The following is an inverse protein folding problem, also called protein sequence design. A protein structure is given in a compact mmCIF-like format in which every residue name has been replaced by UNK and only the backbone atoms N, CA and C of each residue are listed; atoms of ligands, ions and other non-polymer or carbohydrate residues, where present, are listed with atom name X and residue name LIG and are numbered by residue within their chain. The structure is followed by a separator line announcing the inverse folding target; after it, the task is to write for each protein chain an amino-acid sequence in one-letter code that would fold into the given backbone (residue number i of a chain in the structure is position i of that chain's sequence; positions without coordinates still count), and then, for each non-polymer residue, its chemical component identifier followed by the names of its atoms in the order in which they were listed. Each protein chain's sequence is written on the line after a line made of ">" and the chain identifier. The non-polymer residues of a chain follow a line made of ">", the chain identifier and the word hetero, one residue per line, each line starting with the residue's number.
data_IF_467102779268
#
_entry.id   IF_467102779268
#
_cell.length_a   1.000
_cell.length_b   1.000
_cell.length_c   1.000
_cell.angle_alpha   90.00
_cell.angle_beta   90.00
_cell.angle_gamma   90.00
#
_symmetry.space_group_name_H-M   'P 1'
#
loop_
_entity.id
_entity.type
_entity.pdbx_description
1 polymer ?
#
# COMPACT_ATOMS: atom_id res chain seq x y z
N UNK A 1 -33.46 -21.22 31.62
CA UNK A 1 -31.05 -20.97 31.36
C UNK A 1 -31.18 -19.15 31.03
N UNK A 2 -30.14 -18.54 31.91
CA UNK A 2 -30.21 -16.90 31.34
C UNK A 2 -29.13 -16.84 30.01
N UNK A 3 -29.69 -15.68 29.34
CA UNK A 3 -28.92 -15.32 28.07
C UNK A 3 -28.29 -14.22 28.75
N UNK A 4 -26.50 -14.45 29.12
CA UNK A 4 -25.77 -13.53 29.32
C UNK A 4 -24.40 -13.59 28.43
N UNK A 5 -24.64 -12.60 27.40
CA UNK A 5 -23.53 -12.10 26.57
C UNK A 5 -22.15 -11.72 27.26
N UNK A 6 -21.23 -12.41 27.83
CA UNK A 6 -20.18 -11.77 27.85
C UNK A 6 -19.84 -9.97 27.37
N UNK A 7 -19.06 -9.43 28.64
CA UNK A 7 -19.15 -7.70 28.18
C UNK A 7 -17.74 -7.72 27.69
N UNK A 8 -17.02 -8.65 26.79
CA UNK A 8 -15.92 -9.07 25.77
C UNK A 8 -16.72 -9.28 24.72
N UNK A 9 -17.59 -9.34 24.65
CA UNK A 9 -18.74 -9.58 23.54
C UNK A 9 -19.75 -8.01 22.51
N UNK A 10 -19.17 -7.37 23.41
CA UNK A 10 -20.22 -5.71 23.30
C UNK A 10 -19.11 -5.08 23.28
N UNK A 11 -17.70 -5.50 22.68
CA UNK A 11 -16.81 -4.03 22.39
C UNK A 11 -15.81 -4.86 21.71
N UNK A 12 -16.21 -5.28 20.41
CA UNK A 12 -15.33 -5.81 19.09
C UNK A 12 -16.67 -4.76 18.09
N UNK A 13 -16.05 -3.66 18.58
CA UNK A 13 -16.71 -2.76 17.15
C UNK A 13 -16.00 -2.98 16.62
N UNK A 14 -16.28 -3.78 15.15
CA UNK A 14 -15.69 -4.03 14.09
C UNK A 14 -14.97 -2.60 13.86
N UNK A 15 -13.73 -2.46 13.82
CA UNK A 15 -13.04 -1.24 13.61
C UNK A 15 -12.66 -1.46 12.06
N UNK A 16 -13.92 -0.45 11.34
CA UNK A 16 -13.71 -0.44 10.00
C UNK A 16 -12.44 0.56 9.95
N UNK A 17 -10.91 0.04 9.43
CA UNK A 17 -10.20 0.44 8.77
C UNK A 17 -10.43 1.17 7.83
N UNK A 18 -10.29 2.34 6.89
CA UNK A 18 -10.26 3.11 5.49
C UNK A 18 -8.84 2.81 5.15
N UNK A 19 -8.85 2.02 4.29
CA UNK A 19 -7.68 2.18 3.17
C UNK A 19 -7.53 3.04 2.33
N UNK A 20 -6.19 3.41 1.84
CA UNK A 20 -6.61 4.45 0.29
C UNK A 20 -5.16 4.27 -0.51
N UNK A 21 -5.14 3.84 -1.00
CA UNK A 21 -3.78 3.71 -2.26
C UNK A 21 -3.93 5.19 -3.59
N UNK A 22 -2.70 6.15 -2.94
CA UNK A 22 -2.66 7.09 -4.01
C UNK A 22 -1.69 7.41 -4.65
N UNK A 23 -1.94 7.96 -6.02
CA UNK A 23 -0.60 8.68 -6.79
C UNK A 23 -0.56 10.08 -6.56
N UNK A 24 0.48 9.92 -6.21
CA UNK A 24 1.58 11.35 -5.21
C UNK A 24 2.48 12.55 -6.77
N UNK A 25 2.39 13.67 -6.14
CA UNK A 25 3.14 14.21 -6.76
C UNK A 25 4.79 14.18 -6.30
N UNK A 26 5.79 14.61 -6.81
CA UNK A 26 7.40 14.28 -6.33
C UNK A 26 7.80 14.72 -5.24
N UNK A 27 7.06 15.70 -4.78
CA UNK A 27 7.07 16.37 -3.77
C UNK A 27 6.63 16.11 -2.24
N UNK A 28 5.86 14.55 -2.58
CA UNK A 28 4.99 13.88 -2.15
C UNK A 28 3.82 14.92 -0.97
N UNK A 29 3.00 15.85 -1.71
CA UNK A 29 2.32 17.07 -0.34
C UNK A 29 0.58 16.87 -1.36
N UNK A 30 0.64 16.53 -2.81
CA UNK A 30 -0.67 16.35 -3.48
C UNK A 30 -0.64 14.96 -4.23
N UNK A 31 -2.04 14.87 -4.23
CA UNK A 31 -2.10 13.67 -5.16
C UNK A 31 -2.68 14.29 -6.41
N UNK A 32 -1.84 13.76 -7.34
CA UNK A 32 -1.19 13.94 -8.86
C UNK A 32 -2.33 13.99 -9.69
N UNK A 33 -2.91 15.17 -10.00
CA UNK A 33 -3.90 15.85 -10.85
C UNK A 33 -3.80 14.86 -12.08
N UNK A 34 -3.18 13.93 -12.90
CA UNK A 34 -3.07 13.49 -13.70
C UNK A 34 -2.52 11.58 -13.80
N UNK A 35 -3.29 11.05 -14.48
CA UNK A 35 -2.74 9.31 -13.83
C UNK A 35 -1.55 8.91 -15.49
N UNK A 36 -1.41 10.21 -16.31
CA UNK A 36 -0.37 9.83 -17.28
C UNK A 36 0.80 10.08 -16.89
N UNK A 37 1.65 8.78 -17.61
CA UNK A 37 3.05 8.61 -17.13
C UNK A 37 4.11 7.95 -18.40
N UNK A 38 5.16 8.82 -18.75
CA UNK A 38 6.29 8.34 -19.61
C UNK A 38 6.79 7.06 -19.29
N UNK A 39 7.42 6.28 -19.51
CA UNK A 39 8.24 5.11 -19.58
C UNK A 39 10.23 5.92 -19.00
N UNK A 40 10.33 5.50 -17.60
CA UNK A 40 11.42 6.09 -17.10
C UNK A 40 10.86 7.02 -16.33
N UNK A 41 9.71 7.81 -16.10
CA UNK A 41 9.19 8.25 -14.80
C UNK A 41 9.11 7.23 -13.69
N UNK A 42 8.82 8.13 -12.48
CA UNK A 42 8.70 7.30 -10.81
C UNK A 42 7.34 7.79 -10.89
N UNK A 43 6.63 6.63 -10.56
CA UNK A 43 5.22 6.50 -9.53
C UNK A 43 4.88 6.72 -8.43
N UNK A 44 5.19 7.97 -7.93
CA UNK A 44 4.77 7.82 -6.31
C UNK A 44 3.79 7.37 -5.74
N UNK A 45 3.89 6.27 -4.60
CA UNK A 45 2.54 5.51 -4.44
C UNK A 45 2.35 5.71 -2.88
N UNK A 46 1.83 6.10 -2.51
CA UNK A 46 0.95 6.28 -0.73
C UNK A 46 0.01 5.26 -0.65
N UNK A 47 0.25 4.67 0.35
CA UNK A 47 -0.48 3.60 1.06
C UNK A 47 -1.08 4.43 2.55
N UNK A 48 -2.36 4.12 2.72
CA UNK A 48 -2.53 5.29 3.54
C UNK A 48 -3.77 4.29 4.74
N UNK A 49 -4.16 4.91 5.63
CA UNK A 49 -5.26 4.17 6.54
C UNK A 49 -5.82 5.17 7.32
N UNK A 50 -7.24 5.60 7.80
CA UNK A 50 -7.55 6.76 8.28
C UNK A 50 -6.97 6.44 9.86
N UNK A 51 -6.41 7.23 10.18
CA UNK A 51 -5.78 7.04 11.93
C UNK A 51 -7.39 7.12 12.80
N UNK A 52 -7.31 5.70 14.02
CA UNK A 52 -8.20 6.19 14.86
C UNK A 52 -7.85 6.84 15.74
N UNK A 53 -8.29 7.46 16.87
CA UNK A 53 -7.46 8.41 17.73
C UNK A 53 -7.45 7.46 19.07
N UNK A 54 -7.69 6.15 19.35
CA UNK A 54 -7.68 5.38 20.32
C UNK A 54 -6.15 4.59 20.68
N UNK A 55 -5.48 4.11 19.35
CA UNK A 55 -4.44 3.29 19.28
C UNK A 55 -3.40 3.72 18.24
N UNK A 56 -2.21 3.84 18.65
CA UNK A 56 -1.07 4.37 17.15
C UNK A 56 -1.11 3.22 16.61
N UNK A 57 -1.52 3.49 15.31
CA UNK A 57 -1.29 2.08 13.94
C UNK A 57 -0.46 2.22 13.61
N UNK A 58 0.21 1.54 12.53
CA UNK A 58 0.87 1.14 10.87
C UNK A 58 0.65 0.23 10.29
N UNK A 59 0.45 1.03 9.01
CA UNK A 59 0.03 0.40 7.84
C UNK A 59 1.41 -0.16 6.88
N UNK A 60 1.37 -1.61 6.37
CA UNK A 60 1.82 -2.38 5.36
C UNK A 60 1.27 -2.61 4.02
N UNK A 61 1.50 -2.46 3.02
CA UNK A 61 1.82 -3.39 2.02
C UNK A 61 2.09 -4.42 2.14
N UNK A 62 1.16 -5.33 1.70
CA UNK A 62 1.70 -7.03 1.79
C UNK A 62 1.89 -7.35 0.76
N UNK A 63 1.04 -7.11 -0.04
CA UNK A 63 1.34 -7.53 -1.85
C UNK A 63 0.77 -6.14 -3.03
N UNK A 64 1.79 -6.26 -4.11
CA UNK A 64 0.61 -5.77 -4.83
C UNK A 64 1.13 -5.96 -6.57
N UNK A 65 0.02 -6.14 -6.83
CA UNK A 65 -0.12 -6.54 -8.39
C UNK A 65 -0.53 -5.54 -10.00
N UNK A 66 -0.32 -5.38 -10.89
CA UNK A 66 -0.29 -4.47 -12.20
C UNK A 66 -0.83 -5.28 -13.21
N UNK A 67 -1.93 -5.00 -13.79
CA UNK A 67 -2.97 -5.66 -14.70
C UNK A 67 -3.31 -4.64 -15.72
N UNK A 68 -3.68 -5.21 -16.81
CA UNK A 68 -4.44 -4.54 -18.06
C UNK A 68 -5.81 -4.03 -17.58
N UNK A 69 -6.45 -4.82 -16.90
CA UNK A 69 -7.97 -4.67 -16.56
C UNK A 69 -8.11 -4.62 -14.75
N UNK A 70 -8.86 -3.88 -14.71
CA UNK A 70 -9.30 -3.67 -12.97
C UNK A 70 -9.67 -5.09 -12.52
N UNK A 71 -8.91 -6.47 -12.72
CA UNK A 71 -9.29 -7.09 -12.20
C UNK A 71 -7.44 -8.01 -11.65
N UNK A 72 -7.02 -8.09 -10.82
CA UNK A 72 -5.94 -8.73 -10.25
C UNK A 72 -5.65 -9.70 -10.56
N UNK A 73 -6.49 -10.92 -10.89
CA UNK A 73 -6.43 -12.42 -11.13
C UNK A 73 -6.28 -11.99 -12.59
N UNK A 74 -6.70 -11.16 -13.52
CA UNK A 74 -5.97 -11.35 -15.02
C UNK A 74 -4.74 -11.40 -15.33
N UNK A 75 -4.50 -11.53 -16.61
CA UNK A 75 -3.23 -12.03 -17.78
C UNK A 75 -3.54 -10.81 -18.46
N UNK A 76 -2.23 -10.28 -18.80
CA UNK A 76 -1.14 -10.56 -18.08
C UNK A 76 -1.09 -9.69 -16.60
N UNK A 77 -0.20 -10.43 -15.68
CA UNK A 77 -0.12 -9.66 -14.33
C UNK A 77 1.50 -9.51 -14.07
N UNK A 78 1.34 -8.58 -13.25
CA UNK A 78 2.93 -8.30 -13.03
C UNK A 78 3.17 -7.78 -11.13
N UNK A 79 3.83 -8.67 -10.59
CA UNK A 79 3.74 -8.42 -8.92
C UNK A 79 4.94 -7.96 -8.90
N UNK A 80 5.06 -6.37 -8.25
CA UNK A 80 6.03 -5.87 -7.54
C UNK A 80 6.00 -5.72 -5.83
N UNK A 81 5.13 -6.10 -5.57
CA UNK A 81 5.24 -6.21 -4.04
C UNK A 81 4.91 -8.03 -3.99
N UNK A 82 5.38 -8.23 -3.28
CA UNK A 82 5.19 -10.20 -2.86
C UNK A 82 6.13 -10.22 -1.37
N UNK A 83 5.56 -11.57 -1.03
CA UNK A 83 6.21 -12.11 0.03
C UNK A 83 6.21 -11.26 1.28
N UNK A 84 5.02 -10.74 2.15
CA UNK A 84 4.55 -10.28 2.88
C UNK A 84 5.64 -8.53 2.67
N UNK A 85 5.27 -7.98 1.30
CA UNK A 85 5.94 -6.38 1.75
C UNK A 85 7.70 -6.47 1.37
N UNK A 86 8.12 -7.76 0.19
CA UNK A 86 9.21 -7.22 0.07
C UNK A 86 8.87 -6.93 -1.79
N UNK A 87 9.31 -4.97 -2.02
CA UNK A 87 9.70 -5.14 -3.59
C UNK A 87 10.41 -5.59 -4.54
N UNK A 88 9.64 -6.67 -4.91
CA UNK A 88 10.33 -7.63 -5.78
C UNK A 88 11.07 -6.60 -6.94
N UNK A 89 10.62 -5.25 -7.91
CA UNK A 89 10.92 -4.97 -9.18
C UNK A 89 12.09 -4.63 -8.84
N UNK A 90 12.58 -3.49 -8.28
CA UNK A 90 13.84 -3.68 -8.31
C UNK A 90 15.14 -4.59 -8.27
N UNK A 91 14.61 -5.94 -7.82
CA UNK A 91 15.31 -7.27 -8.12
C UNK A 91 15.16 -7.89 -9.24
N UNK A 92 14.12 -7.81 -9.50
CA UNK A 92 13.80 -8.32 -11.18
C UNK A 92 14.46 -7.74 -12.08
N UNK A 93 14.26 -6.31 -12.17
CA UNK A 93 14.02 -5.51 -13.37
C UNK A 93 15.55 -4.38 -13.30
N UNK A 94 16.27 -3.98 -12.01
CA UNK A 94 17.22 -3.36 -12.22
C UNK A 94 16.89 -1.90 -11.98
N UNK A 95 15.40 -2.03 -11.43
CA UNK A 95 14.97 -0.50 -11.70
C UNK A 95 15.29 0.40 -10.21
N UNK A 96 14.49 1.54 -10.41
CA UNK A 96 14.80 2.48 -8.99
C UNK A 96 13.82 2.31 -8.29
N UNK A 97 12.91 1.17 -8.18
CA UNK A 97 12.24 1.30 -7.04
C UNK A 97 12.51 0.61 -5.70
N UNK A 98 11.64 1.68 -4.45
CA UNK A 98 12.52 1.34 -3.42
C UNK A 98 11.15 2.14 -2.82
N UNK A 99 11.31 1.52 -1.22
CA UNK A 99 10.43 2.31 -0.37
C UNK A 99 10.73 2.92 0.03
N UNK A 100 10.06 4.88 0.73
CA UNK A 100 10.58 5.63 0.88
C UNK A 100 10.80 5.71 3.02
N UNK A 101 11.66 6.32 3.47
CA UNK A 101 12.01 6.11 5.00
C UNK A 101 10.16 6.35 5.36
N UNK A 102 9.69 6.02 6.32
CA UNK A 102 8.19 6.43 7.13
C UNK A 102 8.61 7.87 7.57
N UNK A 103 7.60 8.41 7.93
CA UNK A 103 7.42 9.70 8.54
C UNK A 103 6.29 9.64 9.42
N UNK A 104 5.40 8.91 9.26
CA UNK A 104 4.30 8.54 9.79
C UNK A 104 3.36 6.99 9.84
N UNK A 105 3.01 6.77 11.16
CA UNK A 105 2.35 5.23 10.94
C UNK A 105 1.78 5.07 10.09
N UNK A 106 0.59 5.81 9.88
CA UNK A 106 -0.73 5.72 9.58
C UNK A 106 -0.31 5.74 7.59
N UNK A 107 0.83 6.06 6.92
CA UNK A 107 1.49 6.02 6.00
C UNK A 107 2.81 5.03 5.42
N UNK A 108 2.26 4.80 4.28
CA UNK A 108 3.59 3.72 3.99
C UNK A 108 4.06 4.60 2.36
N UNK A 109 5.08 5.04 2.25
CA UNK A 109 5.58 5.39 0.58
C UNK A 109 6.08 4.67 0.01
N UNK A 110 6.13 4.38 -1.50
CA UNK A 110 6.73 3.86 -2.28
C UNK A 110 7.07 4.19 -3.81
N UNK A 111 8.07 4.07 -4.18
CA UNK A 111 8.47 4.46 -5.53
C UNK A 111 7.86 3.14 -6.48
N UNK A 112 8.00 3.42 -7.47
CA UNK A 112 7.57 1.92 -8.45
C UNK A 112 8.25 3.01 -9.47
N UNK A 113 9.03 2.67 -10.49
CA UNK A 113 9.62 2.74 -11.61
C UNK A 113 8.18 2.17 -13.08
N UNK A 114 8.10 2.77 -14.12
CA UNK A 114 7.40 3.02 -15.20
C UNK A 114 7.37 1.44 -15.80
N UNK A 115 6.46 0.84 -15.86
CA UNK A 115 6.67 -0.42 -17.39
C UNK A 115 5.00 -0.21 -17.80
N UNK A 116 5.43 -0.82 -19.04
CA UNK A 116 4.28 -1.14 -19.49
C UNK A 116 4.21 -2.90 -20.15
N UNK A 117 2.72 -3.35 -20.10
CA UNK A 117 2.50 -4.59 -20.93
C UNK A 117 3.00 -5.00 -22.25
N UNK A 118 3.97 -5.41 -22.98
CA UNK A 118 4.20 -5.56 -23.94
C UNK A 118 3.00 -6.06 -25.08
N UNK A 119 2.08 -6.53 -24.53
CA UNK A 119 1.09 -7.30 -25.34
C UNK A 119 -0.31 -6.12 -24.99
N UNK A 120 -0.14 -5.42 -24.24
CA UNK A 120 -1.72 -4.59 -23.85
C UNK A 120 -1.31 -3.37 -25.05
N UNK A 121 -2.56 -3.01 -25.70
CA UNK A 121 -2.22 -2.37 -27.13
C UNK A 121 -2.78 -0.85 -26.06
N UNK A 122 -3.52 -0.75 -24.82
CA UNK A 122 -4.09 0.81 -24.47
C UNK A 122 -3.28 1.19 -23.68
N UNK A 123 -1.86 0.95 -23.41
CA UNK A 123 -1.08 1.44 -22.26
C UNK A 123 -1.41 1.65 -20.70
N UNK A 124 -2.25 0.91 -20.52
CA UNK A 124 -3.29 1.33 -19.10
C UNK A 124 -2.79 -0.05 -18.32
N UNK A 125 -2.30 0.43 -17.04
CA UNK A 125 -2.48 -0.18 -16.34
C UNK A 125 -3.34 0.40 -14.55
N UNK A 126 -4.09 -0.78 -14.18
CA UNK A 126 -4.49 -1.09 -13.49
C UNK A 126 -3.32 -1.36 -11.97
N UNK A 127 -3.44 -0.94 -10.77
CA UNK A 127 -2.34 -1.39 -9.64
C UNK A 127 -3.63 -1.73 -8.52
N UNK A 128 -3.33 -2.83 -8.17
CA UNK A 128 -4.08 -3.89 -6.81
C UNK A 128 -3.16 -3.72 -5.80
N UNK A 129 -3.09 -3.20 -4.44
CA UNK A 129 -2.24 -3.58 -3.49
C UNK A 129 -3.25 -3.92 -2.33
N UNK A 130 -2.63 -5.07 -1.48
CA UNK A 130 -3.59 -5.81 0.09
C UNK A 130 -2.71 -5.01 1.17
N UNK A 131 -3.40 -4.25 1.56
CA UNK A 131 -3.07 -3.08 2.53
C UNK A 131 -3.04 -4.04 4.27
N UNK A 132 -2.67 -3.88 4.97
CA UNK A 132 -2.53 -4.50 6.91
C UNK A 132 -2.59 -3.38 7.48
N UNK A 133 -2.88 -3.25 8.04
CA UNK A 133 -2.58 -2.72 9.75
C UNK A 133 -1.97 -3.01 11.04
N UNK A 134 -1.80 -2.94 11.87
CA UNK A 134 -1.49 -3.38 13.01
C UNK A 134 -1.56 -2.08 14.28
N UNK A 135 -1.42 -2.53 15.51
CA UNK A 135 -0.73 -1.53 16.46
C UNK A 135 0.44 -1.67 16.51
N UNK A 136 0.77 -0.10 16.50
CA UNK A 136 2.24 0.39 16.26
C UNK A 136 3.20 0.26 17.89
N UNK A 137 3.50 -0.73 18.29
CA UNK A 137 4.55 -1.06 19.57
C UNK A 137 5.25 0.07 19.50
N UNK A 138 5.05 0.20 20.83
CA UNK A 138 5.96 2.02 21.29
C UNK A 138 7.65 1.36 21.16
N UNK A 139 8.37 2.83 20.13
CA UNK A 139 9.73 2.16 20.85
C UNK A 139 10.28 1.52 22.33
N UNK A 140 11.04 0.64 22.02
CA UNK A 140 11.97 0.44 23.04
C UNK A 140 12.82 1.85 23.77
N UNK A 141 12.41 1.97 25.03
CA UNK A 141 13.49 3.20 25.10
C UNK A 141 14.93 3.06 25.21
N UNK A 142 15.32 3.95 24.43
CA UNK A 142 16.87 3.84 24.39
C UNK A 142 17.69 3.77 25.71
N UNK A 143 18.32 2.59 25.82
CA UNK A 143 19.26 2.54 27.06
C UNK A 143 20.47 3.59 26.11
N UNK A 144 20.34 4.29 27.72
CA UNK A 144 21.28 5.86 27.53
C UNK A 144 22.76 5.35 28.10
#
# INVERSE_FOLDING_TARGET
>A
MPNWIPYAASKAAEEIFVFSLRLMTDDWQFERPSNQYFLGDIINIEASVQPYNHVPIRVFVDSCVATTVPDAASIPRYSFIENNGCLVDAKLTGSRSHFMPRTQGDKLRFQLETFRFHQAGSGLIYMTCILKVAAATSPAPNKS
#
